data_IF_248902376696
#
_entry.id   IF_248902376696
#
_cell.length_a   1.000
_cell.length_b   1.000
_cell.length_c   1.000
_cell.angle_alpha   90.00
_cell.angle_beta   90.00
_cell.angle_gamma   90.00
#
_symmetry.space_group_name_H-M   'P 1'
#
loop_
_entity.id
_entity.type
_entity.pdbx_description
1 polymer ?
#
# COMPACT_ATOMS: atom_id res chain seq x y z
N UNK A 1 1.73 18.48 -44.13
CA UNK A 1 2.57 17.95 -42.65
C UNK A 1 2.75 19.04 -42.36
N UNK A 2 3.11 18.76 -40.74
CA UNK A 2 3.62 19.35 -40.17
C UNK A 2 2.70 20.23 -39.00
N UNK A 3 2.01 19.52 -38.32
CA UNK A 3 1.02 19.92 -36.82
C UNK A 3 1.24 19.02 -35.61
N UNK A 4 1.78 18.11 -35.89
CA UNK A 4 1.96 16.65 -35.18
C UNK A 4 3.58 16.26 -34.48
N UNK A 5 4.27 16.96 -35.17
CA UNK A 5 5.72 17.10 -34.84
C UNK A 5 6.32 17.55 -33.40
N UNK A 6 5.55 18.69 -32.65
CA UNK A 6 6.02 19.59 -31.45
C UNK A 6 4.51 19.39 -30.37
N UNK A 7 4.02 17.84 -29.70
CA UNK A 7 3.55 17.76 -28.42
C UNK A 7 4.40 16.33 -28.08
N UNK A 8 5.69 16.41 -28.69
CA UNK A 8 7.09 15.20 -28.10
C UNK A 8 7.23 15.46 -26.49
N UNK A 9 6.45 15.99 -25.73
CA UNK A 9 6.75 15.61 -23.74
C UNK A 9 6.28 14.75 -23.62
N UNK A 10 6.62 13.49 -24.41
CA UNK A 10 6.48 12.26 -23.93
C UNK A 10 7.64 11.82 -22.64
N UNK A 11 8.94 12.41 -23.09
CA UNK A 11 9.92 12.18 -22.17
C UNK A 11 9.97 12.61 -20.81
N UNK A 12 8.95 13.36 -20.63
CA UNK A 12 8.72 14.18 -19.07
C UNK A 12 7.70 13.02 -18.28
N UNK A 13 6.70 12.36 -19.10
CA UNK A 13 5.55 11.90 -18.63
C UNK A 13 6.63 10.37 -18.78
N UNK A 14 6.86 9.69 -19.22
CA UNK A 14 7.34 8.28 -19.20
C UNK A 14 9.26 8.36 -17.88
N UNK A 15 9.60 9.54 -18.01
CA UNK A 15 10.30 9.51 -16.69
C UNK A 15 9.83 9.40 -15.63
N UNK A 16 8.70 10.57 -15.54
CA UNK A 16 7.57 10.56 -13.96
C UNK A 16 6.87 9.15 -14.20
N UNK A 17 6.82 8.50 -14.82
CA UNK A 17 5.97 7.00 -14.75
C UNK A 17 7.49 5.88 -14.52
N UNK A 18 8.30 5.85 -14.63
CA UNK A 18 9.01 5.09 -14.19
C UNK A 18 9.72 5.26 -12.64
N UNK A 19 9.32 6.78 -12.00
CA UNK A 19 9.95 6.95 -10.80
C UNK A 19 8.77 6.80 -10.00
N UNK A 20 7.63 6.73 -10.66
CA UNK A 20 6.64 5.84 -9.81
C UNK A 20 6.33 4.99 -9.47
N UNK A 21 7.09 3.99 -10.70
CA UNK A 21 6.75 2.92 -10.29
C UNK A 21 7.55 2.32 -9.67
N UNK A 22 9.25 2.94 -9.39
CA UNK A 22 10.12 2.20 -8.51
C UNK A 22 9.80 3.09 -6.86
N UNK A 23 9.02 4.08 -7.03
CA UNK A 23 8.22 4.56 -5.65
C UNK A 23 7.34 3.36 -5.42
N UNK A 24 6.57 2.71 -5.92
CA UNK A 24 5.47 1.80 -5.57
C UNK A 24 6.13 0.90 -5.15
N UNK A 25 6.91 0.41 -6.04
CA UNK A 25 7.66 -1.26 -5.63
C UNK A 25 8.55 -1.08 -4.15
N UNK A 26 9.10 0.01 -4.08
CA UNK A 26 9.62 0.60 -2.52
C UNK A 26 9.07 0.60 -1.55
N UNK A 27 7.70 1.27 -1.39
CA UNK A 27 6.88 1.41 -1.00
C UNK A 27 5.79 0.49 -0.53
N UNK A 28 5.56 -1.01 -1.65
CA UNK A 28 4.84 -1.95 -1.05
C UNK A 28 6.09 -2.91 -0.09
N UNK A 29 7.43 -2.51 -0.39
CA UNK A 29 8.52 -3.39 0.38
C UNK A 29 8.59 -2.68 1.55
N UNK A 30 8.26 -1.54 1.70
CA UNK A 30 8.16 -0.86 3.04
C UNK A 30 6.92 -0.85 4.06
N UNK A 31 6.03 -0.99 3.32
CA UNK A 31 4.52 -1.64 4.28
C UNK A 31 4.70 -2.70 4.73
N UNK A 32 4.95 -3.75 3.57
CA UNK A 32 5.11 -5.07 4.42
C UNK A 32 6.03 -5.17 5.33
N UNK A 33 7.37 -4.64 5.44
CA UNK A 33 8.32 -4.60 6.42
C UNK A 33 7.45 -4.00 8.00
N UNK A 34 6.63 -2.81 7.81
CA UNK A 34 6.23 -2.19 8.64
C UNK A 34 4.98 -2.70 9.36
N UNK A 35 4.57 -3.70 8.49
CA UNK A 35 3.08 -4.94 9.23
C UNK A 35 4.00 -6.20 9.66
N UNK A 36 5.12 -6.19 9.49
CA UNK A 36 5.64 -7.62 9.99
C UNK A 36 5.90 -6.80 11.50
N UNK A 37 6.90 -5.66 11.64
CA UNK A 37 7.59 -4.80 12.80
C UNK A 37 6.11 -4.87 13.57
N UNK A 38 5.20 -4.24 13.08
CA UNK A 38 3.66 -4.29 13.76
C UNK A 38 3.19 -5.19 14.48
N UNK A 39 3.05 -6.51 13.60
CA UNK A 39 2.90 -7.76 14.03
C UNK A 39 3.90 -8.28 15.29
N UNK A 40 5.07 -8.06 15.82
CA UNK A 40 6.20 -8.25 16.39
C UNK A 40 5.62 -7.11 17.97
N UNK A 41 5.53 -6.11 17.48
CA UNK A 41 5.07 -5.34 18.77
C UNK A 41 3.63 -5.73 19.25
N UNK A 42 2.98 -6.32 18.37
CA UNK A 42 1.46 -6.73 18.65
C UNK A 42 1.81 -7.97 19.94
N UNK A 43 2.96 -8.89 19.26
CA UNK A 43 3.04 -10.09 20.01
C UNK A 43 3.48 -9.55 21.25
N UNK A 44 4.76 -8.45 21.45
CA UNK A 44 5.29 -7.93 22.68
C UNK A 44 4.36 -7.75 23.27
N UNK A 45 3.28 -6.97 23.57
CA UNK A 45 2.89 -5.86 23.77
C UNK A 45 1.39 -7.20 24.27
N UNK A 46 0.98 -7.97 24.01
CA UNK A 46 -0.26 -9.01 24.68
C UNK A 46 1.25 -9.89 25.57
N UNK A 47 2.34 -10.20 25.32
CA UNK A 47 3.35 -10.64 26.02
C UNK A 47 3.52 -9.91 27.64
N UNK A 48 3.41 -8.74 27.35
CA UNK A 48 3.97 -7.81 28.32
C UNK A 48 2.79 -7.29 29.24
N UNK A 49 1.77 -7.80 28.88
CA UNK A 49 0.74 -7.19 28.91
C UNK A 49 0.30 -5.66 29.26
N UNK A 50 1.14 -4.52 27.86
CA UNK A 50 1.51 -3.37 28.11
C UNK A 50 0.12 -2.67 27.02
N UNK A 51 -0.59 -2.23 27.44
CA UNK A 51 -1.50 -1.28 26.34
C UNK A 51 -1.05 -0.46 25.85
N UNK A 52 -0.38 0.26 26.42
CA UNK A 52 0.82 1.53 25.52
C UNK A 52 1.27 1.03 23.99
N UNK A 53 1.99 -0.30 24.35
CA UNK A 53 2.41 -1.44 23.02
C UNK A 53 0.95 -1.45 22.17
N UNK A 54 0.10 -1.59 22.44
CA UNK A 54 -1.17 -2.11 21.78
C UNK A 54 -1.68 -0.89 20.74
N UNK A 55 -1.94 0.17 21.21
CA UNK A 55 -1.80 1.41 20.96
C UNK A 55 -0.88 1.83 20.26
N UNK A 56 0.41 1.47 20.46
CA UNK A 56 1.40 2.23 19.40
C UNK A 56 1.27 1.54 18.18
N UNK A 57 0.69 0.14 18.28
CA UNK A 57 0.64 -0.98 16.84
C UNK A 57 -0.70 -0.79 16.35
N UNK A 58 -1.42 0.26 16.94
CA UNK A 58 -3.00 0.04 16.54
C UNK A 58 -2.17 1.65 15.70
N UNK A 59 -2.33 2.73 15.58
CA UNK A 59 -1.17 4.03 15.03
C UNK A 59 -0.59 3.10 13.87
N UNK A 60 0.42 2.77 13.91
CA UNK A 60 1.62 2.35 13.00
C UNK A 60 0.78 1.36 12.10
N UNK A 61 -0.24 0.78 12.35
CA UNK A 61 -0.87 -0.13 11.50
C UNK A 61 -2.01 0.91 10.59
N UNK A 62 -2.55 1.57 11.62
CA UNK A 62 -3.91 2.86 10.48
C UNK A 62 -3.06 3.26 9.67
N UNK A 63 -1.71 3.84 9.71
CA UNK A 63 -1.16 4.84 8.94
C UNK A 63 -0.58 3.49 7.76
N UNK A 64 -0.04 2.69 7.44
CA UNK A 64 0.16 2.15 7.06
C UNK A 64 -0.94 1.51 5.93
N UNK A 65 -2.16 1.36 6.29
CA UNK A 65 -3.50 1.09 5.95
C UNK A 65 -4.01 2.15 5.29
N UNK A 66 -3.95 3.82 5.36
CA UNK A 66 -3.79 4.98 4.50
C UNK A 66 -2.79 4.64 3.62
N UNK A 67 -1.47 4.79 3.73
CA UNK A 67 -0.41 4.19 2.68
C UNK A 67 -0.57 3.69 1.70
N UNK A 68 -1.10 2.13 2.13
CA UNK A 68 -1.42 0.82 1.20
C UNK A 68 -2.82 1.88 0.40
N UNK A 69 -3.52 2.27 0.80
CA UNK A 69 -4.82 2.50 0.25
C UNK A 69 -4.40 3.85 -0.87
N UNK A 70 -3.56 4.52 -0.65
CA UNK A 70 -3.08 5.67 -1.66
C UNK A 70 -2.06 4.61 -2.82
N UNK A 71 -1.29 3.77 -2.30
CA UNK A 71 -0.54 3.15 -3.22
C UNK A 71 -1.58 2.20 -4.40
N UNK A 72 -2.47 1.84 -3.89
CA UNK A 72 -3.92 1.03 -4.44
C UNK A 72 -4.12 2.07 -5.73
N UNK A 73 -4.51 3.42 -5.30
CA UNK A 73 -4.99 4.11 -6.39
C UNK A 73 -3.65 4.44 -7.30
N UNK A 74 -2.40 4.55 -6.69
CA UNK A 74 -1.23 5.03 -8.02
C UNK A 74 -1.04 3.93 -8.62
N UNK A 75 -1.00 2.86 -7.91
CA UNK A 75 -0.78 1.45 -9.13
C UNK A 75 -1.94 1.72 -10.41
N UNK A 76 -3.24 1.95 -9.87
CA UNK A 76 -5.13 1.74 -10.58
C UNK A 76 -4.23 3.42 -12.20
N UNK A 77 -3.58 4.20 -11.49
CA UNK A 77 -3.11 5.41 -11.97
C UNK A 77 -2.02 5.27 -13.05
N UNK A 78 -1.15 4.66 -12.58
CA UNK A 78 -0.09 3.98 -13.58
C UNK A 78 -0.61 3.09 -14.89
N UNK A 79 -1.77 1.76 -14.22
CA UNK A 79 -2.06 1.15 -15.59
C UNK A 79 -3.33 2.16 -16.29
N UNK A 80 -3.78 3.26 -15.78
CA UNK A 80 -5.12 3.54 -16.96
C UNK A 80 -4.03 4.55 -17.81
N UNK A 81 -2.73 5.17 -17.11
CA UNK A 81 -2.09 5.89 -18.53
C UNK A 81 -0.75 6.07 -19.35
N UNK A 82 -1.07 4.38 -19.71
CA UNK A 82 0.33 3.43 -20.30
C UNK A 82 1.18 4.83 -21.52
N UNK A 83 2.48 4.44 -21.08
CA UNK A 83 2.95 2.54 -21.44
C UNK A 83 3.59 1.59 -20.85
N UNK A 84 3.86 2.15 -19.35
CA UNK A 84 4.58 1.55 -17.82
C UNK A 84 3.70 1.06 -16.71
N UNK A 85 3.12 0.53 -17.35
CA UNK A 85 1.97 -0.29 -16.28
C UNK A 85 2.97 -1.53 -15.39
N UNK A 86 3.26 -1.44 -14.07
CA UNK A 86 3.80 -2.20 -13.06
C UNK A 86 3.34 -3.65 -13.63
N UNK A 87 1.67 -3.67 -13.65
CA UNK A 87 1.11 -5.25 -13.84
C UNK A 87 0.96 -5.09 -15.48
N UNK A 88 1.87 -4.57 -16.02
CA UNK A 88 1.45 -4.41 -17.78
C UNK A 88 1.74 -5.89 -18.46
N UNK A 89 2.99 -6.36 -17.89
CA UNK A 89 3.68 -7.88 -18.20
C UNK A 89 2.62 -8.74 -17.67
N UNK A 90 1.37 -8.63 -16.84
CA UNK A 90 0.52 -9.57 -16.21
C UNK A 90 -0.47 -9.69 -17.18
N UNK A 91 -1.08 -10.91 -17.69
CA UNK A 91 -2.96 -10.57 -18.22
C UNK A 91 -3.60 -10.13 -17.16
N UNK A 92 -4.77 -9.36 -17.84
CA UNK A 92 -5.64 -8.35 -17.32
C UNK A 92 -6.18 -9.37 -16.05
N UNK A 93 -6.87 -10.58 -16.14
CA UNK A 93 -7.14 -11.09 -14.79
C UNK A 93 -5.87 -11.09 -13.93
N UNK A 94 -4.89 -11.52 -13.94
CA UNK A 94 -3.54 -11.93 -13.18
C UNK A 94 -3.75 -10.34 -12.60
N UNK A 95 -3.56 -9.41 -13.30
CA UNK A 95 -3.69 -7.55 -12.51
C UNK A 95 -4.63 -7.37 -11.99
N UNK A 96 -5.89 -7.90 -12.17
CA UNK A 96 -7.15 -7.51 -11.87
C UNK A 96 -7.46 -8.42 -10.27
N UNK A 97 -7.06 -9.52 -10.04
CA UNK A 97 -6.80 -10.89 -8.94
C UNK A 97 -5.65 -9.57 -7.62
N UNK A 98 -4.39 -9.18 -8.42
CA UNK A 98 -3.35 -8.48 -7.79
C UNK A 98 -3.96 -7.93 -6.89
N UNK A 99 -4.52 -6.85 -7.65
CA UNK A 99 -5.53 -5.55 -7.07
C UNK A 99 -6.15 -5.97 -5.93
N UNK A 100 -7.29 -6.79 -5.81
CA UNK A 100 -8.27 -7.50 -5.06
C UNK A 100 -7.80 -8.30 -3.75
N UNK A 101 -6.67 -8.81 -4.05
CA UNK A 101 -6.17 -9.75 -2.97
C UNK A 101 -5.30 -8.40 -2.23
N UNK A 102 -4.82 -7.23 -2.77
CA UNK A 102 -4.07 -6.30 -2.00
C UNK A 102 -5.19 -5.44 -0.94
N UNK A 103 -6.41 -5.14 -1.86
CA UNK A 103 -7.75 -4.53 -1.34
C UNK A 103 -8.02 -5.49 0.18
N UNK A 104 -8.17 -7.34 -0.08
CA UNK A 104 -8.26 -7.51 1.14
C UNK A 104 -7.31 -7.66 1.65
N UNK A 105 -6.35 -7.79 1.65
CA UNK A 105 -5.16 -7.81 2.91
C UNK A 105 -5.34 -6.56 3.93
N UNK A 106 -5.34 -5.15 3.10
CA UNK A 106 -5.27 -3.95 4.05
C UNK A 106 -6.79 -3.84 4.83
N UNK A 107 -7.91 -4.36 4.20
CA UNK A 107 -9.42 -5.08 4.79
C UNK A 107 -9.14 -5.76 5.99
N UNK A 108 -8.13 -6.64 5.73
CA UNK A 108 -8.07 -7.79 7.20
C UNK A 108 -7.08 -6.64 8.10
N UNK A 109 -6.01 -6.24 7.91
CA UNK A 109 -5.55 -5.42 8.74
C UNK A 109 -5.94 -4.03 9.96
N UNK A 110 -7.13 -3.66 8.55
CA UNK A 110 -7.89 -2.94 9.23
C UNK A 110 -9.01 -3.57 10.27
N UNK A 111 -9.70 -4.52 9.92
CA UNK A 111 -10.43 -4.93 11.06
C UNK A 111 -9.32 -5.79 12.74
N UNK A 112 -7.99 -6.05 12.05
CA UNK A 112 -7.27 -6.28 13.13
C UNK A 112 -6.84 -5.44 14.23
N UNK A 113 -6.68 -3.87 13.26
CA UNK A 113 -6.83 -2.72 14.05
C UNK A 113 -7.73 -2.05 15.12
N UNK A 114 -9.42 -2.53 14.90
CA UNK A 114 -10.66 -2.57 15.35
C UNK A 114 -10.73 -3.15 16.38
N UNK A 115 -10.33 -4.68 16.06
CA UNK A 115 -10.12 -5.50 17.43
C UNK A 115 -8.87 -5.00 18.43
N UNK A 116 -7.95 -5.15 18.09
CA UNK A 116 -6.99 -4.33 19.19
C UNK A 116 -7.38 -3.04 19.71
N UNK A 117 -7.67 -2.41 18.90
CA UNK A 117 -8.32 -0.83 19.52
C UNK A 117 -9.51 -1.26 20.61
N UNK A 118 -10.54 -1.85 20.53
CA UNK A 118 -11.23 -2.45 21.44
C UNK A 118 -10.38 -2.72 22.50
N UNK A 119 -9.64 -4.30 22.41
CA UNK A 119 -9.20 -4.53 23.67
C UNK A 119 -8.20 -3.42 24.55
N UNK A 120 -7.67 -2.67 24.10
CA UNK A 120 -6.72 -1.39 24.48
C UNK A 120 -7.52 0.05 24.94
N UNK A 121 -8.89 0.33 24.39
CA UNK A 121 -9.69 1.42 24.82
C UNK A 121 -10.72 0.80 26.11
N UNK A 122 -11.10 -0.43 26.04
CA UNK A 122 -12.24 -0.82 27.00
C UNK A 122 -11.81 -1.85 28.00
N UNK A 123 -10.41 -2.09 28.37
CA UNK A 123 -9.67 -2.67 29.12
C UNK A 123 -10.14 -4.15 29.95
N UNK A 124 -10.41 -4.90 29.13
CA UNK A 124 -11.18 -6.45 29.54
C UNK A 124 -9.94 -7.44 29.82
#
# INVERSE_FOLDING_TARGET
MTIYDNVTHVHEAEEALSQLSNLISTAVTAISISFMLGGVILLIANLTDQEGLAQIFVVLVFLNIVVGSVLILAIGMECILEPICLLGKMDWLSAATCLIMMVFYLVLWFYFVCVVNTYATNGV
#
